data_IF_262949335875
#
_entry.id   IF_262949335875
#
_cell.length_a   1.000
_cell.length_b   1.000
_cell.length_c   1.000
_cell.angle_alpha   90.00
_cell.angle_beta   90.00
_cell.angle_gamma   90.00
#
_symmetry.space_group_name_H-M   'P 1'
#
loop_
_entity.id
_entity.type
_entity.pdbx_description
1 polymer ?
#
# COMPACT_ATOMS: atom_id res chain seq x y z
N UNK A 1 -22.60 -3.79 -6.71
CA UNK A 1 -21.60 -2.65 -7.76
C UNK A 1 -20.38 -2.65 -7.47
N UNK A 2 -19.59 -2.20 -8.93
CA UNK A 2 -18.06 -2.02 -9.54
C UNK A 2 -17.42 -1.72 -8.71
N UNK A 3 -16.54 -2.66 -8.03
CA UNK A 3 -15.25 -2.15 -7.09
C UNK A 3 -14.14 -1.47 -7.63
N UNK A 4 -14.50 -0.35 -8.35
CA UNK A 4 -13.84 0.75 -9.53
C UNK A 4 -12.31 0.78 -9.14
N UNK A 5 -11.96 0.81 -8.05
CA UNK A 5 -10.55 1.09 -7.25
C UNK A 5 -9.61 -0.57 -7.46
N UNK A 6 -10.65 -1.76 -7.09
CA UNK A 6 -9.70 -2.77 -6.85
C UNK A 6 -9.74 -2.88 -8.36
N UNK A 7 -10.46 -2.50 -9.57
CA UNK A 7 -10.07 -2.57 -10.75
C UNK A 7 -8.48 -2.09 -11.41
N UNK A 8 -8.85 -1.39 -10.42
CA UNK A 8 -7.21 -0.03 -10.70
C UNK A 8 -5.89 -0.94 -10.20
N UNK A 9 -6.27 -2.09 -9.54
CA UNK A 9 -5.22 -2.70 -8.91
C UNK A 9 -4.66 -3.86 -10.21
N UNK A 10 -5.49 -4.32 -10.64
CA UNK A 10 -5.44 -5.84 -11.75
C UNK A 10 -4.47 -5.62 -12.68
N UNK A 11 -4.37 -3.95 -13.39
CA UNK A 11 -2.83 -4.18 -13.72
C UNK A 11 -1.16 -4.42 -12.82
N UNK A 12 -0.91 -3.73 -12.15
CA UNK A 12 -0.39 -4.07 -11.07
C UNK A 12 0.23 -5.30 -10.22
N UNK A 13 -1.08 -5.79 -10.08
CA UNK A 13 -1.36 -7.59 -10.11
C UNK A 13 -0.71 -8.14 -11.21
N UNK A 14 -0.85 -8.03 -12.61
CA UNK A 14 -1.06 -8.75 -13.50
C UNK A 14 1.03 -7.94 -13.61
N UNK A 15 1.23 -7.36 -13.53
CA UNK A 15 2.51 -6.69 -13.81
C UNK A 15 3.60 -7.72 -12.62
N UNK A 16 3.22 -7.46 -11.57
CA UNK A 16 4.13 -8.51 -9.95
C UNK A 16 3.88 -10.09 -10.46
N UNK A 17 2.37 -10.88 -11.19
CA UNK A 17 2.55 -11.89 -11.59
C UNK A 17 3.51 -12.37 -12.85
N UNK A 18 3.35 -11.37 -13.67
CA UNK A 18 4.14 -11.73 -14.93
C UNK A 18 5.69 -11.55 -14.83
N UNK A 19 6.15 -10.64 -13.81
CA UNK A 19 7.47 -11.10 -13.65
C UNK A 19 8.68 -11.62 -13.37
N UNK A 20 9.76 -11.45 -14.28
CA UNK A 20 10.33 -13.18 -13.84
C UNK A 20 10.36 -13.81 -12.48
N UNK A 21 11.25 -12.26 -11.77
CA UNK A 21 11.55 -12.71 -9.96
C UNK A 21 10.25 -13.03 -9.44
N UNK A 22 9.15 -13.37 -10.09
CA UNK A 22 7.77 -13.57 -9.19
C UNK A 22 7.52 -15.32 -9.23
N UNK A 23 8.76 -15.89 -10.01
CA UNK A 23 8.13 -17.40 -9.93
C UNK A 23 7.79 -18.15 -8.44
N UNK A 24 8.14 -17.50 -7.59
CA UNK A 24 7.82 -18.55 -6.60
C UNK A 24 7.15 -17.68 -5.39
N UNK A 25 6.20 -15.88 -6.15
CA UNK A 25 5.52 -15.53 -5.42
C UNK A 25 4.04 -15.77 -5.72
N UNK A 26 3.24 -15.47 -4.67
CA UNK A 26 1.77 -15.81 -4.71
C UNK A 26 1.42 -14.43 -4.92
N UNK A 27 0.54 -13.99 -5.42
CA UNK A 27 -0.19 -13.22 -5.87
C UNK A 27 -1.55 -12.79 -5.07
N UNK A 28 -2.16 -12.12 -4.28
CA UNK A 28 -3.74 -12.68 -3.70
C UNK A 28 -4.01 -11.10 -3.63
N UNK A 29 -5.20 -11.14 -3.83
CA UNK A 29 -6.38 -9.37 -3.37
C UNK A 29 -6.76 -9.38 -2.59
N UNK A 30 -6.98 -8.38 -1.72
CA UNK A 30 -7.64 -7.90 -0.35
C UNK A 30 -8.89 -7.34 -0.46
N UNK A 31 -9.72 -7.78 -0.10
CA UNK A 31 -11.44 -7.16 -0.79
C UNK A 31 -12.17 -6.23 0.52
N UNK A 32 -12.04 -5.03 0.34
CA UNK A 32 -12.87 -4.39 1.83
C UNK A 32 -14.10 -4.70 1.89
N UNK A 33 -14.59 -4.93 2.97
CA UNK A 33 -15.83 -5.08 3.57
C UNK A 33 -16.70 -3.98 3.17
N UNK A 34 -16.31 -2.56 3.80
CA UNK A 34 -16.79 -1.33 4.10
C UNK A 34 -16.19 -0.50 3.09
N UNK A 35 -16.95 0.64 2.45
CA UNK A 35 -16.52 1.49 1.80
C UNK A 35 -16.22 2.54 2.93
N UNK A 36 -14.50 3.35 2.36
CA UNK A 36 -13.81 4.38 3.10
C UNK A 36 -13.52 4.14 4.27
N UNK A 37 -12.49 4.79 5.21
CA UNK A 37 -11.94 4.44 6.01
C UNK A 37 -12.39 4.20 7.46
N UNK A 38 -14.06 4.94 7.56
CA UNK A 38 -14.35 4.79 8.63
C UNK A 38 -14.31 5.09 10.04
N UNK A 39 -13.23 6.61 10.02
CA UNK A 39 -13.30 7.07 10.78
C UNK A 39 -12.61 6.50 11.73
N UNK A 40 -12.46 6.13 13.35
CA UNK A 40 -10.82 5.63 14.16
C UNK A 40 -11.36 4.14 14.38
N UNK A 41 -12.62 3.74 13.32
CA UNK A 41 -12.68 2.43 12.69
C UNK A 41 -11.89 1.49 11.89
N UNK A 42 -11.50 2.38 11.17
CA UNK A 42 -10.17 2.18 10.45
C UNK A 42 -10.33 0.80 9.30
N UNK A 43 -11.75 0.28 9.18
CA UNK A 43 -11.86 -0.86 8.41
C UNK A 43 -11.01 -1.31 7.65
N UNK A 44 -10.72 -0.81 6.78
CA UNK A 44 -9.30 -1.44 5.38
C UNK A 44 -8.28 -1.61 5.89
N UNK A 45 -8.05 -1.49 7.29
CA UNK A 45 -6.68 -1.89 7.94
C UNK A 45 -7.02 -3.37 8.41
N UNK A 46 -8.25 -4.01 9.15
CA UNK A 46 -8.96 -4.85 9.70
C UNK A 46 -8.81 -5.82 8.63
N UNK A 47 -9.74 -5.20 7.43
CA UNK A 47 -9.43 -6.10 5.93
C UNK A 47 -8.47 -6.70 5.77
N UNK A 48 -7.30 -5.80 5.98
CA UNK A 48 -6.17 -6.52 5.66
C UNK A 48 -5.39 -7.43 6.32
N UNK A 49 -5.42 -7.34 7.85
CA UNK A 49 -5.01 -7.92 8.82
C UNK A 49 -5.51 -9.11 8.84
N UNK A 50 -7.04 -9.28 8.26
CA UNK A 50 -7.61 -10.19 8.14
C UNK A 50 -7.20 -11.59 6.91
N UNK A 51 -7.09 -10.87 5.26
CA UNK A 51 -6.29 -11.32 4.44
C UNK A 51 -5.03 -11.96 4.83
N UNK A 52 -3.97 -11.11 5.61
CA UNK A 52 -3.19 -11.62 5.93
C UNK A 52 -2.61 -12.73 7.03
N UNK A 53 -4.05 -13.13 7.69
CA UNK A 53 -4.30 -14.35 8.25
C UNK A 53 -4.61 -15.31 7.46
N UNK A 54 -5.63 -15.07 6.69
CA UNK A 54 -6.43 -15.78 5.81
C UNK A 54 -4.48 -16.59 5.04
N UNK A 55 -4.21 -16.09 4.58
CA UNK A 55 -3.11 -15.99 3.25
C UNK A 55 -2.64 -16.93 4.35
N UNK A 56 -1.74 -16.77 5.42
CA UNK A 56 -1.03 -17.63 6.39
C UNK A 56 -1.86 -19.03 6.19
N UNK A 57 -2.59 -19.19 6.82
CA UNK A 57 -3.63 -20.32 6.76
C UNK A 57 -3.30 -21.35 5.46
N UNK A 58 -3.41 -20.29 4.09
CA UNK A 58 -3.17 -20.91 2.75
C UNK A 58 -1.81 -21.24 2.74
N UNK A 59 -1.07 -20.86 3.02
CA UNK A 59 0.12 -20.65 2.15
C UNK A 59 1.71 -20.57 3.46
N UNK A 60 1.64 -21.02 4.70
CA UNK A 60 2.17 -20.60 5.70
C UNK A 60 2.63 -19.24 6.06
N UNK A 61 3.42 -19.19 6.88
CA UNK A 61 3.69 -17.78 7.73
C UNK A 61 4.90 -17.05 6.52
N UNK A 62 4.85 -17.13 5.42
CA UNK A 62 5.78 -16.51 4.76
C UNK A 62 5.65 -14.81 4.54
N UNK A 63 6.99 -14.74 4.47
CA UNK A 63 7.14 -13.10 4.25
C UNK A 63 6.13 -11.92 3.25
N UNK A 64 5.56 -11.30 3.65
CA UNK A 64 4.54 -10.59 2.79
C UNK A 64 5.15 -9.13 2.20
N UNK A 65 5.03 -8.92 1.41
CA UNK A 65 4.94 -7.37 0.65
C UNK A 65 3.34 -6.87 0.25
N UNK A 66 3.16 -5.85 0.75
CA UNK A 66 1.99 -5.14 0.67
C UNK A 66 2.01 -3.76 -0.42
N UNK A 67 1.06 -4.08 -1.35
CA UNK A 67 1.30 -3.25 -2.73
C UNK A 67 -0.53 -2.73 -2.63
N UNK A 68 -0.38 -1.04 -1.57
CA UNK A 68 -2.03 -0.16 -1.73
C UNK A 68 -1.98 0.90 -2.62
N UNK A 69 -3.12 1.24 -3.35
CA UNK A 69 -3.58 2.49 -3.27
C UNK A 69 -4.71 3.39 -2.90
N UNK A 70 -3.83 4.86 -2.70
CA UNK A 70 -4.92 5.64 -1.89
C UNK A 70 -4.93 5.04 -0.57
N UNK A 71 -6.45 5.20 -0.35
CA UNK A 71 -6.83 4.29 0.74
C UNK A 71 -6.38 3.17 1.08
N UNK A 72 -6.34 2.67 0.11
CA UNK A 72 -5.41 0.88 0.02
C UNK A 72 -3.51 0.68 0.90
N UNK A 73 -3.10 2.18 0.42
CA UNK A 73 -1.80 2.46 0.47
C UNK A 73 -1.90 2.69 1.91
N UNK A 74 -3.05 3.50 2.51
CA UNK A 74 -2.46 3.63 3.62
C UNK A 74 -2.56 2.74 4.74
N UNK A 75 -3.84 1.98 4.18
CA UNK A 75 -4.02 0.37 4.99
C UNK A 75 -3.13 -0.60 5.27
N UNK A 76 -2.12 -0.31 3.78
CA UNK A 76 -1.29 -1.23 3.98
C UNK A 76 0.12 -0.47 4.82
N UNK A 77 0.56 0.44 4.79
CA UNK A 77 1.12 1.24 5.61
C UNK A 77 1.19 0.84 7.19
N UNK A 78 -0.38 1.17 7.42
CA UNK A 78 -0.98 0.95 9.02
C UNK A 78 -0.60 -1.02 9.30
N UNK A 79 -1.07 -1.73 8.42
CA UNK A 79 -0.94 -3.13 8.61
C UNK A 79 0.45 -3.66 8.53
N UNK A 80 1.54 -2.63 8.13
CA UNK A 80 2.94 -3.23 8.00
C UNK A 80 3.12 -3.77 9.72
N UNK A 81 2.62 -3.38 10.68
CA UNK A 81 2.49 -3.71 12.29
C UNK A 81 2.44 -5.15 12.34
N UNK A 82 1.80 -6.33 11.40
CA UNK A 82 2.28 -7.20 11.29
C UNK A 82 3.40 -7.64 10.81
N UNK A 83 4.15 -8.82 11.67
CA UNK A 83 5.42 -9.30 11.25
C UNK A 83 5.88 -9.88 10.16
N UNK A 84 4.66 -10.79 9.34
CA UNK A 84 5.70 -11.13 8.33
C UNK A 84 5.15 -10.26 7.24
N UNK A 85 4.66 -8.66 7.24
CA UNK A 85 4.88 -7.63 6.71
C UNK A 85 6.36 -7.23 6.25
N UNK A 86 7.23 -7.67 5.33
CA UNK A 86 9.31 -6.91 5.42
C UNK A 86 8.83 -5.55 4.18
N UNK A 87 7.65 -5.67 3.93
CA UNK A 87 7.86 -4.48 2.71
C UNK A 87 6.56 -3.92 2.27
N UNK A 88 6.12 -2.63 2.50
CA UNK A 88 4.94 -1.71 1.54
C UNK A 88 5.39 -1.03 0.40
N UNK A 89 4.63 -0.67 -0.63
CA UNK A 89 4.59 0.12 -2.09
C UNK A 89 3.37 0.84 -1.43
N UNK A 90 3.32 2.10 -1.26
CA UNK A 90 2.32 2.87 -1.59
C UNK A 90 2.11 3.60 -2.90
N UNK A 91 0.99 3.45 -3.27
CA UNK A 91 0.41 4.04 -4.99
C UNK A 91 -0.46 5.53 -4.63
N UNK A 92 0.01 6.53 -4.66
CA UNK A 92 -0.50 7.83 -4.32
C UNK A 92 -1.39 7.35 -3.22
N UNK A 93 -0.77 7.02 -1.88
CA UNK A 93 -1.43 6.76 -0.45
C UNK A 93 -1.66 8.08 -0.43
N UNK A 94 -3.10 7.64 0.83
CA UNK A 94 -3.78 8.85 1.72
C UNK A 94 -2.69 9.05 3.14
N UNK A 95 -1.89 9.38 2.96
CA UNK A 95 -1.23 10.24 4.32
C UNK A 95 -1.87 11.08 5.13
N UNK A 96 -2.70 11.34 5.78
CA UNK A 96 -3.09 12.53 6.62
C UNK A 96 -2.07 13.01 7.45
N UNK A 97 -1.64 13.98 7.97
CA UNK A 97 -0.93 14.73 9.35
C UNK A 97 -1.04 13.66 10.36
N UNK A 98 0.15 13.46 10.80
CA UNK A 98 0.22 12.57 12.30
C UNK A 98 0.38 11.36 12.06
N UNK A 99 -0.36 10.68 10.68
CA UNK A 99 -0.44 9.22 10.11
C UNK A 99 1.13 8.33 10.77
N UNK A 100 0.90 7.41 11.59
CA UNK A 100 2.07 6.91 12.28
C UNK A 100 3.05 6.06 11.67
N UNK A 101 4.20 5.88 12.10
CA UNK A 101 5.37 5.39 11.68
C UNK A 101 5.91 4.38 12.27
N UNK A 102 5.99 4.53 13.86
CA UNK A 102 6.57 3.79 15.05
C UNK A 102 6.76 2.47 14.75
N UNK A 103 5.13 1.94 13.99
CA UNK A 103 5.46 0.19 14.12
C UNK A 103 6.08 -0.03 13.29
N UNK A 104 6.66 0.79 12.18
CA UNK A 104 7.18 0.00 11.02
C UNK A 104 8.55 -0.94 11.42
N UNK A 105 9.13 -0.39 11.80
CA UNK A 105 10.68 -1.59 12.46
C UNK A 105 11.19 -1.43 11.07
N UNK A 106 12.23 -2.92 10.79
CA UNK A 106 12.46 -3.04 9.63
C UNK A 106 11.83 -3.06 8.09
N UNK A 107 10.60 -2.79 8.11
CA UNK A 107 9.38 -3.15 6.97
C UNK A 107 10.17 -1.82 6.11
N UNK A 108 10.73 -2.26 4.93
CA UNK A 108 10.85 -1.40 3.74
C UNK A 108 9.43 -0.45 3.53
N UNK A 109 9.54 0.58 2.96
CA UNK A 109 8.75 1.90 2.41
C UNK A 109 9.17 2.18 1.45
N UNK A 110 7.94 2.24 0.30
CA UNK A 110 8.09 2.45 -0.99
C UNK A 110 7.24 3.70 -1.10
N UNK A 111 6.98 4.83 -1.11
CA UNK A 111 5.98 5.72 -1.20
C UNK A 111 6.15 6.47 -3.48
N UNK A 112 4.87 5.83 -4.21
CA UNK A 112 5.25 6.51 -5.69
C UNK A 112 4.01 7.68 -5.63
N UNK A 113 4.41 8.74 -5.82
CA UNK A 113 2.98 9.59 -5.66
C UNK A 113 3.47 11.12 -6.93
N UNK A 114 2.41 11.37 -7.83
CA UNK A 114 2.54 12.31 -8.84
C UNK A 114 2.21 13.48 -7.77
N UNK A 115 3.19 14.81 -7.48
CA UNK A 115 3.01 15.95 -7.15
C UNK A 115 1.62 16.88 -7.46
N UNK A 116 1.39 16.42 -8.88
CA UNK A 116 0.15 16.77 -9.55
C UNK A 116 -1.34 16.25 -9.15
N UNK A 117 -1.05 15.10 -8.30
CA UNK A 117 -2.47 14.69 -7.63
C UNK A 117 -3.02 15.68 -7.26
N UNK A 118 -4.47 15.35 -7.26
CA UNK A 118 -5.80 16.64 -7.06
C UNK A 118 -6.49 15.58 -5.71
N UNK A 119 -5.96 14.43 -6.05
CA UNK A 119 -7.26 13.60 -4.80
C UNK A 119 -6.44 13.23 -3.53
N UNK A 120 -5.82 12.70 -3.38
CA UNK A 120 -4.40 13.10 -2.40
C UNK A 120 -3.06 13.61 -2.74
N UNK A 121 -2.59 14.36 -1.44
CA UNK A 121 -1.54 15.47 -1.56
C UNK A 121 -0.51 14.49 -1.44
N UNK A 122 0.62 14.81 -2.28
CA UNK A 122 2.07 14.23 -2.58
C UNK A 122 2.45 14.46 -1.03
N UNK A 123 2.60 15.62 -0.86
CA UNK A 123 3.32 16.20 0.65
C UNK A 123 3.01 15.22 1.57
N UNK A 124 1.72 14.75 1.95
CA UNK A 124 1.35 13.68 2.70
C UNK A 124 2.19 12.67 2.85
N UNK A 125 2.72 12.12 1.68
CA UNK A 125 3.53 10.73 1.12
C UNK A 125 4.98 11.20 1.51
N UNK A 126 5.37 12.48 1.13
CA UNK A 126 6.78 12.97 1.64
C UNK A 126 7.20 13.14 3.50
N UNK A 127 5.98 13.75 3.86
CA UNK A 127 6.09 13.76 5.56
C UNK A 127 6.33 12.31 5.63
N UNK A 128 5.69 11.51 5.71
CA UNK A 128 5.36 9.83 5.80
C UNK A 128 6.82 9.37 5.88
N UNK A 129 7.42 9.72 4.69
CA UNK A 129 8.89 8.69 4.53
C UNK A 129 9.83 9.79 5.28
N UNK A 130 9.76 10.82 5.77
CA UNK A 130 10.45 11.67 6.67
C UNK A 130 10.33 11.53 7.38
N UNK A 131 9.28 11.33 8.45
CA UNK A 131 9.35 10.98 9.77
C UNK A 131 9.73 9.06 9.61
N UNK A 132 9.38 8.56 8.67
CA UNK A 132 9.55 7.12 9.05
C UNK A 132 10.99 7.20 8.85
N UNK A 133 11.98 7.64 8.08
CA UNK A 133 13.68 7.75 8.48
C UNK A 133 13.46 7.83 9.51
N UNK A 134 13.34 9.53 9.88
CA UNK A 134 13.64 9.90 11.52
C UNK A 134 13.42 8.93 12.66
N UNK A 135 13.06 7.67 12.28
CA UNK A 135 12.51 6.70 13.38
C UNK A 135 13.37 5.42 12.81
N UNK A 136 14.01 5.04 12.29
CA UNK A 136 15.34 4.30 11.52
C UNK A 136 14.83 3.60 10.61
N UNK A 137 13.34 3.65 10.03
CA UNK A 137 12.64 2.92 9.14
C UNK A 137 13.62 2.73 7.69
N UNK A 138 13.53 1.86 6.57
CA UNK A 138 14.13 1.86 5.50
C UNK A 138 13.07 2.21 4.08
N UNK A 139 12.66 3.67 4.72
CA UNK A 139 11.99 4.39 3.51
C UNK A 139 12.04 5.21 2.37
N UNK A 140 11.23 4.84 1.21
CA UNK A 140 11.96 5.78 -0.08
C UNK A 140 10.51 6.57 -0.44
N UNK A 141 10.50 8.08 -1.02
CA UNK A 141 9.99 8.42 -1.67
C UNK A 141 10.29 8.59 -3.50
N UNK A 142 9.34 8.14 -4.31
CA UNK A 142 9.80 8.50 -5.84
C UNK A 142 8.35 9.28 -6.40
N UNK A 143 8.87 10.64 -6.64
CA UNK A 143 7.49 11.55 -7.57
C UNK A 143 7.92 10.91 -9.34
N UNK A 144 6.61 10.46 -9.66
CA UNK A 144 5.84 9.88 -10.41
C UNK A 144 5.55 11.51 -11.55
N UNK A 145 6.14 11.63 -12.33
CA UNK A 145 5.98 12.71 -12.92
C UNK A 145 4.48 12.99 -14.04
N UNK A 146 3.88 12.17 -14.21
CA UNK A 146 2.83 12.26 -14.74
C UNK A 146 1.96 10.70 -14.54
N UNK A 147 1.35 10.40 -13.13
CA UNK A 147 0.45 9.62 -13.10
C UNK A 147 -1.17 10.09 -12.95
N UNK A 148 -1.41 11.22 -12.00
CA UNK A 148 -2.38 11.63 -11.58
C UNK A 148 -2.71 10.62 -10.15
N UNK A 149 -4.00 10.67 -9.97
CA UNK A 149 -4.12 10.12 -8.69
C UNK A 149 -4.10 8.64 -8.73
N UNK A 150 -5.01 8.24 -10.42
CA UNK A 150 -5.09 7.08 -10.78
C UNK A 150 -3.43 6.19 -10.85
N UNK A 151 -2.57 6.83 -11.09
CA UNK A 151 -1.31 6.42 -11.20
C UNK A 151 -1.16 5.65 -12.80
N UNK A 152 -2.17 5.67 -13.86
CA UNK A 152 -1.93 5.44 -15.24
C UNK A 152 -1.78 6.02 -16.16
N UNK A 153 -1.77 7.67 -15.80
CA UNK A 153 -1.38 7.97 -16.67
C UNK A 153 -0.13 8.09 -17.76
N UNK A 154 -0.24 7.82 -18.99
CA UNK A 154 0.65 7.47 -19.78
C UNK A 154 1.11 5.41 -19.57
N UNK A 155 0.81 5.12 -18.71
CA UNK A 155 0.51 3.89 -19.25
C UNK A 155 0.40 3.19 -20.31
N UNK A 156 1.27 2.45 -21.10
CA UNK A 156 0.67 1.96 -22.05
C UNK A 156 -0.42 1.10 -22.29
#
# INVERSE_FOLDING_TARGET
>A
RPNLPGLRMRPFARAIAGARAARDVVVAEVRYEHRGWNGHRADPVHDVWQALRELCCVAGPLPVALVGHSMGGRAALRAAADPLVRAVVGLAPWCPPGEPVLHLGDTAVVLVHDEADRVTDAQGSWDYVRRARARGARAAGIAMPAGGHAMLRRAP
#
